data_IF_580144167792
#
_entry.id   IF_580144167792
#
_cell.length_a   1.000
_cell.length_b   1.000
_cell.length_c   1.000
_cell.angle_alpha   90.00
_cell.angle_beta   90.00
_cell.angle_gamma   90.00
#
_symmetry.space_group_name_H-M   'P 1'
#
loop_
_entity.id
_entity.type
_entity.pdbx_description
1 polymer ?
#
# COMPACT_ATOMS: atom_id res chain seq x y z
N UNK A 1 10.88 20.56 7.32
CA UNK A 1 10.25 20.25 6.32
C UNK A 1 10.45 18.66 7.00
N UNK A 2 9.58 18.14 7.64
CA UNK A 2 9.46 16.48 7.62
C UNK A 2 8.54 15.89 6.62
N UNK A 3 9.50 14.77 6.55
CA UNK A 3 9.14 14.42 4.97
C UNK A 3 7.77 13.80 4.99
N UNK A 4 7.06 13.80 5.31
CA UNK A 4 5.48 13.49 5.43
C UNK A 4 5.42 12.77 4.30
N UNK A 5 5.31 11.04 4.51
CA UNK A 5 6.00 9.91 3.26
C UNK A 5 4.60 9.06 3.90
N UNK A 6 3.90 8.55 3.09
CA UNK A 6 3.15 7.30 3.13
C UNK A 6 4.09 6.28 3.42
N UNK A 7 3.37 5.22 4.53
CA UNK A 7 3.86 3.75 4.71
C UNK A 7 4.26 2.98 3.34
N UNK A 8 5.65 2.76 3.36
CA UNK A 8 5.57 1.70 1.92
C UNK A 8 4.57 0.46 1.80
N UNK A 9 4.39 0.21 3.24
CA UNK A 9 3.30 -1.05 3.54
C UNK A 9 1.53 -0.79 2.55
N UNK A 10 1.25 0.81 2.87
CA UNK A 10 -0.03 1.11 1.55
C UNK A 10 0.03 1.77 0.61
N UNK A 11 1.19 1.64 0.25
CA UNK A 11 1.60 1.79 -1.13
C UNK A 11 1.64 0.63 -1.69
N UNK A 12 2.50 -0.56 -1.51
CA UNK A 12 1.94 -1.95 -1.51
C UNK A 12 1.18 -2.71 -1.74
N UNK A 13 0.04 -2.28 -0.34
CA UNK A 13 -1.30 -3.06 -0.43
C UNK A 13 -2.02 -2.19 -1.49
N UNK A 14 -2.06 -0.92 -1.95
CA UNK A 14 -2.95 -0.29 -2.95
C UNK A 14 -2.40 -1.02 -4.97
N UNK A 15 -1.12 -1.60 -4.87
CA UNK A 15 -0.70 -1.92 -5.74
C UNK A 15 -1.09 -3.45 -6.25
N UNK A 16 -1.15 -3.85 -5.17
CA UNK A 16 -1.76 -5.90 -4.96
C UNK A 16 -3.16 -5.63 -5.17
N UNK A 17 -4.02 -5.04 -4.54
CA UNK A 17 -5.54 -4.19 -4.98
C UNK A 17 -5.36 -3.99 -6.45
N UNK A 18 -5.62 -3.46 -6.99
CA UNK A 18 -4.97 -2.80 -8.47
C UNK A 18 -4.35 -4.00 -9.78
N UNK A 19 -3.63 -4.90 -8.60
CA UNK A 19 -3.08 -6.11 -9.53
C UNK A 19 -4.61 -7.10 -9.21
N UNK A 20 -5.16 -7.24 -7.82
CA UNK A 20 -6.10 -8.11 -8.16
C UNK A 20 -7.51 -7.44 -8.97
N UNK A 21 -7.70 -6.09 -8.99
CA UNK A 21 -8.63 -5.90 -9.71
C UNK A 21 -8.62 -6.08 -11.36
N UNK A 22 -7.46 -5.98 -11.94
CA UNK A 22 -7.17 -6.70 -13.22
C UNK A 22 -6.51 -7.79 -13.44
N UNK A 23 -6.80 -8.67 -12.41
CA UNK A 23 -6.44 -10.23 -12.35
C UNK A 23 -7.09 -10.90 -13.81
N UNK A 24 -6.45 -11.89 -14.17
CA UNK A 24 -6.94 -12.93 -15.31
C UNK A 24 -7.80 -13.97 -15.11
N UNK A 25 -7.87 -14.05 -13.53
CA UNK A 25 -8.34 -15.04 -13.02
C UNK A 25 -8.63 -15.29 -11.52
N UNK A 26 -9.74 -16.19 -11.12
CA UNK A 26 -9.63 -15.41 -9.69
C UNK A 26 -8.17 -16.01 -8.97
N UNK A 27 -7.83 -17.16 -9.18
CA UNK A 27 -6.62 -17.54 -8.31
C UNK A 27 -5.64 -16.59 -8.20
N UNK A 28 -5.18 -15.95 -9.22
CA UNK A 28 -5.02 -14.63 -9.44
C UNK A 28 -5.00 -13.74 -8.32
N UNK A 29 -6.30 -13.08 -8.89
CA UNK A 29 -7.13 -12.13 -7.50
C UNK A 29 -6.93 -12.46 -6.34
N UNK A 30 -7.08 -14.25 -6.42
CA UNK A 30 -7.20 -13.76 -4.67
C UNK A 30 -5.50 -14.16 -4.23
N UNK A 31 -4.70 -14.46 -4.60
CA UNK A 31 -3.02 -14.09 -4.41
C UNK A 31 -2.88 -12.53 -4.20
N UNK A 32 -3.10 -11.77 -5.21
CA UNK A 32 -3.18 -10.44 -4.94
C UNK A 32 -4.17 -9.86 -3.73
N UNK A 33 -5.11 -10.46 -3.94
CA UNK A 33 -5.81 -9.83 -2.15
C UNK A 33 -5.41 -10.55 -1.01
N UNK A 34 -4.61 -11.64 -0.77
CA UNK A 34 -3.77 -11.93 0.04
C UNK A 34 -2.94 -11.00 0.74
N UNK A 35 -2.36 -10.76 -0.68
CA UNK A 35 -0.88 -9.69 -0.45
C UNK A 35 -1.49 -8.43 -0.46
N UNK A 36 -2.28 -7.87 -0.44
CA UNK A 36 -2.80 -6.57 -0.08
C UNK A 36 -3.25 -6.25 1.43
N UNK A 37 -3.90 -7.91 1.62
CA UNK A 37 -4.44 -7.59 3.19
C UNK A 37 -2.88 -7.80 4.48
N UNK A 38 -2.00 -8.65 4.62
CA UNK A 38 -0.71 -8.81 4.73
C UNK A 38 -0.39 -7.16 4.16
N UNK A 39 0.21 -6.67 3.78
CA UNK A 39 0.53 -5.51 3.48
C UNK A 39 -0.05 -4.00 4.59
N UNK A 40 -1.47 -4.46 4.22
CA UNK A 40 -2.77 -3.12 5.33
C UNK A 40 -2.06 -3.67 6.74
N UNK A 41 -2.22 -5.12 6.95
CA UNK A 41 -1.94 -5.68 8.67
C UNK A 41 -1.04 -4.96 9.12
N UNK A 42 0.31 -4.75 8.61
CA UNK A 42 1.85 -4.61 8.62
C UNK A 42 1.77 -2.84 8.93
N UNK A 43 1.08 -2.34 8.09
CA UNK A 43 0.85 -0.95 7.27
C UNK A 43 0.19 -0.18 8.93
N UNK A 44 -0.66 -1.07 9.31
CA UNK A 44 -1.55 -0.50 10.32
C UNK A 44 -0.42 -0.81 11.60
N UNK A 45 -0.19 -1.64 11.96
CA UNK A 45 0.47 -2.11 12.98
C UNK A 45 1.61 -1.01 13.21
N UNK A 46 2.64 -0.83 11.87
CA UNK A 46 3.36 0.60 12.07
C UNK A 46 2.78 1.68 12.55
N UNK A 47 1.49 1.87 11.88
CA UNK A 47 0.83 3.76 12.15
C UNK A 47 0.39 3.33 14.18
N UNK A 48 -0.09 2.40 14.61
CA UNK A 48 -0.32 1.85 15.97
C UNK A 48 1.24 2.50 16.87
N UNK A 49 2.33 1.83 16.32
CA UNK A 49 3.73 2.16 17.11
C UNK A 49 4.33 3.29 16.68
N UNK A 50 3.51 4.16 15.73
CA UNK A 50 4.24 5.89 15.61
C UNK A 50 2.77 7.08 15.30
N UNK A 51 2.22 7.02 16.27
CA UNK A 51 0.91 7.37 15.71
C UNK A 51 1.32 8.91 16.27
N UNK A 52 2.07 9.58 16.40
CA UNK A 52 2.37 11.24 16.16
C UNK A 52 3.20 11.09 15.02
N UNK A 53 3.48 10.57 14.32
CA UNK A 53 4.12 10.56 13.04
C UNK A 53 2.85 11.00 12.27
N UNK A 54 3.20 12.11 11.58
CA UNK A 54 2.28 12.76 10.15
C UNK A 54 3.09 12.04 8.42
N UNK A 55 1.67 11.66 8.13
CA UNK A 55 1.79 11.02 6.78
C UNK A 55 0.53 11.90 5.98
N UNK A 56 1.62 12.08 4.23
CA UNK A 56 0.74 12.43 3.69
C UNK A 56 -0.10 11.73 2.72
N UNK A 57 -1.30 11.91 2.84
CA UNK A 57 -2.25 10.42 2.47
C UNK A 57 -2.35 11.05 1.30
N UNK A 58 -1.92 11.85 0.81
CA UNK A 58 -2.34 11.92 -0.67
C UNK A 58 -1.27 11.57 -1.76
N UNK A 59 -0.52 11.42 -1.22
CA UNK A 59 0.59 10.81 -2.34
C UNK A 59 0.25 9.06 -2.28
N UNK A 60 -1.10 8.20 -1.64
CA UNK A 60 -1.19 7.03 -1.66
C UNK A 60 -1.61 7.25 -3.23
N UNK A 61 -2.04 8.16 -3.75
CA UNK A 61 -2.78 7.94 -4.99
C UNK A 61 -2.03 8.20 -6.32
N UNK A 62 -0.83 8.39 -5.67
CA UNK A 62 0.44 8.93 -7.06
C UNK A 62 0.82 7.58 -6.71
N UNK A 63 1.44 7.55 -8.35
CA UNK A 63 2.11 6.21 -8.52
C UNK A 63 3.59 6.88 -8.63
N UNK A 64 4.27 5.36 -8.14
CA UNK A 64 6.13 5.64 -7.59
C UNK A 64 6.08 6.18 -9.39
N UNK A 65 7.12 7.30 -9.22
CA UNK A 65 7.66 7.47 -10.50
C UNK A 65 8.27 5.74 -11.61
N UNK A 66 8.13 5.11 -12.15
CA UNK A 66 8.64 4.85 -12.70
C UNK A 66 10.37 5.03 -12.94
N UNK A 67 11.07 4.11 -12.94
CA UNK A 67 12.36 3.85 -12.75
C UNK A 67 13.01 3.80 -14.11
N UNK A 68 13.88 5.07 -14.54
CA UNK A 68 14.48 5.63 -15.49
C UNK A 68 14.82 4.69 -16.45
#
# INVERSE_FOLDING_TARGET
MTKTDVPLCFRRARQEMLMALGASSAEDADEHRKLADEYITEAVHDLQCEPEREHDWSRLAQSDPEPA
#
